data_IF_153187534429
#
_entry.id   IF_153187534429
#
_cell.length_a   1.000
_cell.length_b   1.000
_cell.length_c   1.000
_cell.angle_alpha   90.00
_cell.angle_beta   90.00
_cell.angle_gamma   90.00
#
_symmetry.space_group_name_H-M   'P 1'
#
loop_
_entity.id
_entity.type
_entity.pdbx_description
1 polymer ?
#
# COMPACT_ATOMS: atom_id res chain seq x y z
N UNK A 1 4.46 9.65 -17.45
CA UNK A 1 3.91 8.89 -16.44
C UNK A 1 4.38 7.20 -17.36
N UNK A 2 5.04 6.41 -16.45
CA UNK A 2 5.29 5.15 -17.19
C UNK A 2 3.99 3.94 -16.60
N UNK A 3 3.40 3.72 -16.72
CA UNK A 3 1.97 2.82 -16.20
C UNK A 3 2.63 1.66 -15.48
N UNK A 4 1.96 0.92 -14.38
CA UNK A 4 2.84 -0.40 -14.40
C UNK A 4 3.01 -1.33 -15.47
N UNK A 5 4.07 -2.10 -16.00
CA UNK A 5 4.42 -3.03 -17.12
C UNK A 5 3.49 -4.30 -16.94
N UNK A 6 2.61 -4.27 -17.80
CA UNK A 6 1.67 -5.64 -18.15
C UNK A 6 2.20 -6.13 -19.50
N UNK A 7 2.63 -7.51 -19.49
CA UNK A 7 2.61 -8.58 -18.38
C UNK A 7 3.53 -8.25 -17.10
N UNK A 8 3.14 -8.66 -16.15
CA UNK A 8 4.23 -8.38 -15.05
C UNK A 8 5.29 -9.59 -15.22
N UNK A 9 6.08 -9.80 -14.77
CA UNK A 9 7.73 -10.59 -14.92
C UNK A 9 6.89 -12.06 -14.72
N UNK A 10 7.84 -12.76 -15.24
CA UNK A 10 7.52 -14.36 -14.92
C UNK A 10 8.16 -14.28 -13.63
N UNK A 11 7.26 -15.70 -13.09
CA UNK A 11 6.97 -16.03 -11.83
C UNK A 11 8.36 -16.47 -11.22
N UNK A 12 9.15 -17.38 -12.09
CA UNK A 12 10.23 -18.03 -11.64
C UNK A 12 11.45 -16.89 -11.28
N UNK A 13 11.89 -15.96 -12.51
CA UNK A 13 12.20 -14.98 -12.32
C UNK A 13 12.48 -13.71 -11.09
N UNK A 14 10.71 -13.71 -10.69
CA UNK A 14 10.66 -12.90 -9.40
C UNK A 14 11.27 -13.82 -8.34
N UNK A 15 11.30 -14.85 -8.31
CA UNK A 15 11.82 -15.98 -7.28
C UNK A 15 12.97 -15.89 -7.12
N UNK A 16 13.74 -15.62 -7.93
CA UNK A 16 15.22 -15.66 -7.99
C UNK A 16 15.43 -14.19 -7.05
N UNK A 17 15.26 -13.10 -8.26
CA UNK A 17 14.96 -11.79 -7.72
C UNK A 17 15.20 -11.39 -6.09
N UNK A 18 13.88 -11.87 -5.58
CA UNK A 18 13.47 -12.17 -3.91
C UNK A 18 14.54 -13.24 -3.04
N UNK A 19 15.06 -14.37 -4.09
CA UNK A 19 15.68 -15.18 -2.98
C UNK A 19 16.95 -14.70 -3.03
N UNK A 20 17.68 -13.47 -4.28
CA UNK A 20 18.82 -12.82 -4.25
C UNK A 20 18.92 -11.61 -3.55
N UNK A 21 17.81 -11.12 -2.95
CA UNK A 21 17.68 -10.31 -2.06
C UNK A 21 17.71 -8.88 -3.25
N UNK A 22 17.40 -9.09 -4.38
CA UNK A 22 18.06 -8.10 -4.96
C UNK A 22 16.27 -7.16 -5.37
N UNK A 23 14.90 -7.63 -5.16
CA UNK A 23 14.12 -7.04 -4.44
C UNK A 23 13.84 -7.17 -3.08
N UNK A 24 13.18 -6.21 -2.08
CA UNK A 24 12.34 -6.28 -1.03
C UNK A 24 10.96 -6.57 -0.89
N UNK A 25 10.51 -6.11 -1.78
CA UNK A 25 8.45 -5.49 -1.76
C UNK A 25 7.97 -5.90 -3.38
N UNK A 26 7.30 -6.81 -3.56
CA UNK A 26 5.91 -7.06 -4.41
C UNK A 26 5.47 -5.75 -4.68
N UNK A 27 5.87 -4.76 -5.40
CA UNK A 27 4.96 -3.47 -5.47
C UNK A 27 5.37 -2.65 -6.13
N UNK A 28 5.00 -1.62 -6.47
CA UNK A 28 3.28 -1.32 -6.91
C UNK A 28 2.77 -2.07 -7.82
N UNK A 29 2.01 -2.95 -7.16
CA UNK A 29 1.11 -3.28 -8.25
C UNK A 29 -0.11 -2.75 -8.86
N UNK A 30 0.18 -2.58 -10.07
CA UNK A 30 -1.06 -1.39 -10.70
C UNK A 30 -1.94 -2.83 -11.09
N UNK A 31 -2.38 -3.70 -10.92
CA UNK A 31 -3.45 -3.89 -11.49
C UNK A 31 -4.42 -3.42 -12.13
N UNK A 32 -5.29 -2.77 -11.47
CA UNK A 32 -6.51 -1.62 -11.95
C UNK A 32 -6.12 -0.79 -13.14
N UNK A 33 -4.89 -0.82 -13.31
CA UNK A 33 -4.52 -0.21 -14.59
C UNK A 33 -4.79 -1.08 -15.98
N UNK A 34 -4.55 -2.38 -15.40
CA UNK A 34 -4.06 -3.27 -16.84
C UNK A 34 -5.82 -4.05 -16.86
N UNK A 35 -6.38 -3.60 -16.27
CA UNK A 35 -8.10 -3.79 -16.26
C UNK A 35 -7.93 -5.23 -15.20
N UNK A 36 -7.20 -5.64 -14.33
CA UNK A 36 -7.24 -6.79 -13.44
C UNK A 36 -7.99 -6.81 -11.84
N UNK A 37 -8.06 -7.60 -11.99
CA UNK A 37 -8.76 -7.92 -10.30
C UNK A 37 -8.02 -8.07 -9.74
N UNK A 38 -7.71 -8.37 -8.32
CA UNK A 38 -6.66 -8.90 -7.56
C UNK A 38 -6.81 -10.28 -7.68
N UNK A 39 -8.12 -10.52 -7.46
CA UNK A 39 -8.43 -11.98 -7.21
C UNK A 39 -8.69 -12.82 -8.86
N UNK A 40 -8.48 -12.09 -9.69
CA UNK A 40 -7.94 -13.09 -11.01
C UNK A 40 -7.10 -14.04 -10.65
N UNK A 41 -7.04 -15.22 -11.66
CA UNK A 41 -6.38 -16.31 -11.92
C UNK A 41 -5.64 -16.35 -12.04
N UNK A 42 -4.55 -15.07 -13.10
CA UNK A 42 -3.64 -14.91 -13.61
C UNK A 42 -3.08 -14.47 -12.59
N UNK A 43 -3.34 -13.88 -11.03
CA UNK A 43 -2.56 -13.43 -10.23
C UNK A 43 -2.31 -14.66 -9.19
N UNK A 44 -2.49 -15.63 -9.23
CA UNK A 44 -2.41 -16.60 -8.42
C UNK A 44 -0.77 -17.38 -7.71
N UNK A 45 -0.62 -17.52 -8.96
CA UNK A 45 1.03 -17.27 -8.74
C UNK A 45 2.21 -16.78 -8.21
N UNK A 46 1.36 -15.55 -8.37
CA UNK A 46 2.25 -14.07 -7.80
C UNK A 46 2.11 -14.18 -6.48
N UNK A 47 0.78 -14.56 -5.71
CA UNK A 47 0.39 -14.39 -4.64
C UNK A 47 0.77 -15.85 -3.53
N UNK A 48 0.73 -16.62 -4.69
CA UNK A 48 1.81 -18.14 -4.03
C UNK A 48 3.05 -17.56 -3.58
N UNK A 49 3.80 -17.19 -4.52
CA UNK A 49 5.05 -16.40 -4.49
C UNK A 49 5.27 -16.26 -2.95
N UNK A 50 4.47 -14.94 -2.92
CA UNK A 50 4.62 -14.20 -1.95
C UNK A 50 4.75 -14.87 -0.93
N UNK A 51 3.65 -15.65 -0.56
CA UNK A 51 3.24 -16.00 0.49
C UNK A 51 4.61 -17.52 0.68
N UNK A 52 4.46 -18.22 0.04
CA UNK A 52 5.88 -18.60 0.56
C UNK A 52 6.92 -18.55 0.90
N UNK A 53 7.28 -17.00 0.26
CA UNK A 53 8.31 -16.44 0.63
C UNK A 53 8.78 -15.23 1.27
N UNK A 54 7.60 -15.23 1.73
CA UNK A 54 7.07 -14.39 2.81
C UNK A 54 7.65 -12.79 2.43
N UNK A 55 7.15 -12.34 1.10
CA UNK A 55 7.75 -11.07 0.35
C UNK A 55 6.44 -10.25 0.64
N UNK A 56 6.44 -9.04 1.43
CA UNK A 56 5.10 -8.30 1.57
C UNK A 56 4.97 -7.17 -0.09
N UNK A 57 3.72 -7.25 0.14
CA UNK A 57 2.59 -7.04 -1.18
C UNK A 57 2.09 -5.52 -1.03
N UNK A 58 2.37 -4.80 -1.93
CA UNK A 58 1.96 -3.25 -2.01
C UNK A 58 1.27 -3.65 -3.14
N UNK A 59 -0.29 -3.12 -3.20
CA UNK A 59 -1.33 -3.28 -4.10
C UNK A 59 -2.28 -1.78 -4.48
N UNK A 60 -1.81 -1.26 -5.61
CA UNK A 60 -2.75 -0.25 -5.47
C UNK A 60 -4.23 -0.14 -5.45
N UNK A 61 -4.89 0.88 -4.49
CA UNK A 61 -6.03 0.41 -4.50
C UNK A 61 -6.70 1.82 -4.93
N UNK A 62 -7.70 2.22 -4.88
CA UNK A 62 -9.32 2.68 -4.67
C UNK A 62 -8.70 3.92 -6.21
N UNK A 63 -8.45 5.18 -6.20
CA UNK A 63 -8.46 6.29 -7.83
C UNK A 63 -6.96 6.20 -7.55
N UNK A 64 -7.03 6.91 -9.12
CA UNK A 64 -5.81 7.06 -10.05
C UNK A 64 -6.51 8.38 -10.15
N UNK A 65 -4.89 9.70 -10.91
CA UNK A 65 -5.26 10.48 -11.36
C UNK A 65 -5.80 10.79 -12.67
N UNK A 66 -7.38 11.67 -12.56
CA UNK A 66 -8.07 12.42 -13.39
C UNK A 66 -8.14 12.05 -14.86
N UNK A 67 -8.74 11.55 -15.53
CA UNK A 67 -8.29 11.41 -17.23
C UNK A 67 -7.75 10.05 -17.23
N UNK A 68 -7.34 8.91 -16.55
CA UNK A 68 -6.20 7.77 -16.71
C UNK A 68 -7.20 7.16 -17.40
N UNK A 69 -8.27 6.86 -17.57
CA UNK A 69 -8.29 6.15 -18.75
C UNK A 69 -9.05 6.19 -20.68
N UNK A 70 -8.63 7.63 -20.15
CA UNK A 70 -8.18 8.61 -21.59
C UNK A 70 -7.09 8.63 -22.26
N UNK A 71 -6.23 8.75 -20.74
CA UNK A 71 -4.46 9.35 -21.15
C UNK A 71 -3.92 8.06 -21.89
N UNK A 72 -3.84 6.95 -20.51
CA UNK A 72 -2.71 6.00 -20.83
C UNK A 72 -3.27 4.57 -20.77
N UNK A 73 -4.24 4.30 -19.60
CA UNK A 73 -4.74 3.11 -19.80
C UNK A 73 -6.22 2.67 -19.52
N UNK A 74 -6.63 2.53 -20.72
CA UNK A 74 -8.16 1.94 -21.16
C UNK A 74 -8.72 1.11 -20.64
N UNK A 75 -8.10 0.13 -20.28
CA UNK A 75 -9.18 -1.18 -19.26
C UNK A 75 -8.93 -0.75 -17.85
N UNK A 76 -8.48 0.65 -17.32
CA UNK A 76 -8.44 0.95 -15.96
C UNK A 76 -10.11 1.29 -15.48
N UNK A 77 -10.33 0.76 -14.41
CA UNK A 77 -11.72 0.47 -13.76
C UNK A 77 -11.71 0.83 -12.32
N UNK A 78 -12.00 1.68 -11.77
CA UNK A 78 -12.11 2.22 -10.62
C UNK A 78 -12.81 0.96 -9.46
N UNK A 79 -13.38 0.76 -10.28
CA UNK A 79 -14.03 -0.49 -9.09
C UNK A 79 -13.01 -2.19 -9.09
N UNK A 80 -12.44 -1.91 -9.70
CA UNK A 80 -11.05 -3.21 -9.38
C UNK A 80 -10.14 -2.65 -8.38
N UNK A 81 -9.81 -1.45 -8.26
CA UNK A 81 -9.06 -0.59 -6.86
C UNK A 81 -9.98 -1.12 -5.53
N UNK A 82 -11.31 -1.49 -5.52
CA UNK A 82 -11.81 -1.66 -4.14
C UNK A 82 -11.10 -2.82 -3.49
N UNK A 83 -11.17 -2.67 -2.23
CA UNK A 83 -9.95 -3.50 -1.19
C UNK A 83 -11.08 -4.76 -0.65
N UNK A 84 -12.03 -4.80 -1.09
CA UNK A 84 -13.33 -5.94 -0.81
C UNK A 84 -12.55 -6.95 -1.66
N UNK A 85 -11.82 -6.69 -2.87
CA UNK A 85 -11.69 -7.82 -4.13
C UNK A 85 -10.80 -8.71 -3.61
N UNK A 86 -9.66 -8.31 -2.61
CA UNK A 86 -8.44 -8.96 -1.75
C UNK A 86 -9.39 -10.33 -0.87
N UNK A 87 -10.28 -9.96 -0.25
CA UNK A 87 -11.09 -10.96 0.12
C UNK A 87 -10.69 -12.54 0.29
N UNK A 88 -11.06 -12.93 -0.97
CA UNK A 88 -10.93 -14.43 -2.14
C UNK A 88 -9.37 -14.63 -2.14
N UNK A 89 -8.20 -13.86 -2.32
CA UNK A 89 -6.85 -13.65 -2.40
C UNK A 89 -6.50 -14.58 -0.29
N UNK A 90 -7.02 -13.38 0.25
CA UNK A 90 -6.38 -13.53 1.85
C UNK A 90 -7.04 -14.65 2.91
N UNK A 91 -7.95 -15.54 2.16
CA UNK A 91 -8.73 -16.83 1.80
C UNK A 91 -7.64 -17.67 1.96
N UNK A 92 -7.10 -18.07 0.86
CA UNK A 92 -6.65 -18.64 0.32
C UNK A 92 -5.21 -18.93 0.68
N UNK A 93 -4.35 -17.61 0.48
CA UNK A 93 -3.06 -17.11 1.06
C UNK A 93 -3.47 -16.66 2.47
N UNK A 94 -3.60 -17.44 3.87
CA UNK A 94 -3.61 -16.59 4.76
C UNK A 94 -2.52 -16.09 5.82
N UNK A 95 -1.44 -16.30 5.16
CA UNK A 95 0.16 -16.00 5.48
C UNK A 95 0.87 -14.88 4.77
N UNK A 96 -0.29 -14.12 3.14
CA UNK A 96 0.10 -13.03 2.80
C UNK A 96 0.00 -11.83 3.88
N UNK A 97 1.02 -11.18 3.67
CA UNK A 97 1.61 -9.59 4.32
C UNK A 97 1.48 -8.78 2.68
N UNK A 98 0.42 -7.92 3.03
CA UNK A 98 -0.42 -7.20 1.84
C UNK A 98 -0.67 -5.84 2.79
N UNK A 99 -0.10 -4.65 1.95
CA UNK A 99 -0.21 -3.44 2.48
C UNK A 99 -1.58 -2.62 1.19
N UNK A 100 -2.49 -1.88 1.56
CA UNK A 100 -2.95 -1.47 0.97
C UNK A 100 -2.62 -0.02 0.25
N UNK A 101 -2.03 0.70 -0.85
CA UNK A 101 -2.02 1.92 -1.05
C UNK A 101 -3.21 2.75 -1.08
N UNK A 102 -2.34 4.02 -0.83
CA UNK A 102 -3.61 4.86 -0.75
C UNK A 102 -4.80 4.70 0.40
N UNK A 103 -4.40 3.82 1.11
CA UNK A 103 -5.37 3.32 1.67
C UNK A 103 -6.53 2.88 1.99
N UNK A 104 -6.62 2.64 0.58
CA UNK A 104 -8.28 1.87 -0.36
C UNK A 104 -8.77 3.21 -0.79
N UNK A 105 -8.30 4.41 -0.06
CA UNK A 105 -9.18 5.53 -0.74
C UNK A 105 -9.73 5.40 -2.15
N UNK A 106 -11.45 5.95 -2.33
CA UNK A 106 -12.47 6.46 -0.70
C UNK A 106 -13.02 5.22 -1.09
N UNK A 107 -12.51 3.93 -0.74
CA UNK A 107 -13.70 3.24 -0.09
C UNK A 107 -13.59 2.62 1.23
N UNK A 108 -14.00 3.41 2.03
CA UNK A 108 -13.29 3.54 3.67
C UNK A 108 -14.06 2.18 4.21
N UNK A 109 -15.15 2.30 3.92
CA UNK A 109 -16.14 0.91 4.46
C UNK A 109 -15.37 -0.43 4.49
N UNK A 110 -14.68 -0.60 2.95
CA UNK A 110 -14.35 -1.79 2.43
C UNK A 110 -12.78 -1.76 2.91
N UNK A 111 -12.29 -0.74 3.34
CA UNK A 111 -11.06 -0.97 3.34
C UNK A 111 -11.07 -1.20 4.86
N UNK A 112 -11.85 -0.51 6.07
CA UNK A 112 -12.26 -1.19 7.68
C UNK A 112 -12.58 -2.19 7.57
N UNK A 113 -13.50 -3.27 6.52
CA UNK A 113 -14.18 -4.61 6.44
C UNK A 113 -12.54 -5.76 6.31
N UNK A 114 -11.94 -4.96 5.36
CA UNK A 114 -10.87 -5.71 5.28
C UNK A 114 -9.51 -6.18 6.48
N UNK A 115 -9.81 -4.32 6.58
CA UNK A 115 -8.50 -4.87 7.93
C UNK A 115 -8.90 -5.11 9.10
N UNK A 116 -10.92 -5.20 9.45
CA UNK A 116 -10.75 -5.73 10.63
C UNK A 116 -10.98 -7.55 10.40
N UNK A 117 -11.21 -8.01 9.44
CA UNK A 117 -11.50 -9.59 9.29
C UNK A 117 -9.52 -9.97 8.89
N UNK A 118 -9.20 -9.16 8.48
CA UNK A 118 -7.90 -10.00 7.80
C UNK A 118 -6.41 -9.11 9.05
N UNK A 119 -5.99 -9.80 9.84
CA UNK A 119 -4.94 -8.86 10.74
C UNK A 119 -3.78 -8.37 9.81
N UNK A 120 -3.63 -9.19 8.79
CA UNK A 120 -1.85 -8.99 8.14
C UNK A 120 -2.21 -8.02 7.16
N UNK A 121 -3.06 -7.36 6.89
CA UNK A 121 -3.81 -6.10 6.17
C UNK A 121 -2.90 -5.09 6.51
N UNK A 122 -2.46 -4.53 6.23
CA UNK A 122 -1.95 -2.88 6.12
C UNK A 122 -2.53 -1.76 5.90
N UNK A 123 -2.44 -0.63 5.75
CA UNK A 123 -2.20 0.39 4.68
C UNK A 123 -1.37 1.46 4.72
N UNK A 124 -1.25 1.84 3.61
CA UNK A 124 -0.09 2.92 3.76
C UNK A 124 -1.02 4.49 2.94
N UNK A 125 -0.47 5.68 3.58
CA UNK A 125 -1.37 7.15 3.23
C UNK A 125 -1.02 7.90 1.77
N UNK A 126 -0.01 7.06 1.47
CA UNK A 126 0.54 7.75 -0.22
C UNK A 126 -0.76 8.49 -0.66
N UNK A 127 0.15 9.06 -1.58
CA UNK A 127 -0.73 10.36 -1.88
C UNK A 127 -1.57 11.25 -1.49
N UNK A 128 -3.13 9.96 -1.02
CA UNK A 128 -3.70 10.90 -0.42
C UNK A 128 -3.65 12.21 0.25
N UNK A 129 -2.48 12.09 1.46
CA UNK A 129 -1.87 12.57 2.36
C UNK A 129 -1.53 14.15 2.05
N UNK A 130 -1.52 14.15 0.51
CA UNK A 130 -0.96 15.60 -0.34
C UNK A 130 -2.30 15.82 -1.25
N UNK A 131 -2.58 14.82 -1.65
CA UNK A 131 -3.36 15.46 -3.32
C UNK A 131 -4.81 15.60 -2.58
N UNK A 132 -5.32 15.19 -2.02
CA UNK A 132 -6.90 15.60 -0.95
C UNK A 132 -6.87 17.17 -0.50
N UNK A 133 -7.69 17.86 0.17
CA UNK A 133 -8.00 18.49 0.63
C UNK A 133 -7.62 17.76 2.05
N UNK A 134 -7.25 18.95 3.17
CA UNK A 134 -6.50 18.60 4.15
C UNK A 134 -7.37 18.29 4.78
N UNK A 135 -8.99 18.82 5.09
CA UNK A 135 -10.06 18.41 5.92
C UNK A 135 -10.19 16.72 5.51
N UNK A 136 -10.69 16.67 4.15
CA UNK A 136 -11.06 15.19 3.90
C UNK A 136 -10.39 14.09 4.38
N UNK A 137 -8.87 14.85 3.94
CA UNK A 137 -7.66 13.57 4.44
C UNK A 137 -7.64 13.32 6.11
N UNK A 138 -8.04 14.13 6.43
CA UNK A 138 -8.14 14.28 8.06
C UNK A 138 -9.50 13.18 8.88
N UNK A 139 -10.54 13.32 8.03
CA UNK A 139 -11.64 12.59 8.31
C UNK A 139 -11.45 11.42 7.94
N UNK A 140 -10.94 11.19 6.89
CA UNK A 140 -10.43 9.78 6.18
C UNK A 140 -9.55 9.13 7.30
N UNK A 141 -8.46 9.37 7.82
CA UNK A 141 -7.55 9.38 8.72
C UNK A 141 -8.43 8.42 10.31
N UNK A 142 -8.79 9.80 10.69
CA UNK A 142 -9.26 9.70 11.65
C UNK A 142 -10.29 8.68 11.86
N UNK A 143 -11.00 8.22 10.74
CA UNK A 143 -11.90 6.96 11.01
C UNK A 143 -11.11 6.04 10.74
N UNK A 144 -10.02 5.95 10.30
CA UNK A 144 -9.14 4.34 10.63
C UNK A 144 -8.76 4.67 11.45
N UNK A 145 -8.17 5.68 12.26
CA UNK A 145 -7.71 5.57 13.48
C UNK A 145 -8.90 4.98 14.82
N UNK A 146 -9.95 5.83 14.62
CA UNK A 146 -11.26 5.55 15.46
C UNK A 146 -11.30 3.64 15.26
N UNK A 147 -11.80 3.14 14.20
CA UNK A 147 -11.46 1.70 13.93
C UNK A 147 -10.57 1.06 14.58
N UNK A 148 -9.63 1.67 15.19
CA UNK A 148 -8.63 0.70 15.55
C UNK A 148 -7.43 -0.08 14.88
N UNK A 149 -7.38 0.95 13.72
CA UNK A 149 -6.02 0.12 13.05
C UNK A 149 -4.96 0.99 13.13
N UNK A 150 -4.98 2.51 13.80
CA UNK A 150 -3.29 2.94 14.13
C UNK A 150 -2.02 2.47 13.81
N UNK A 151 -1.63 1.27 14.63
CA UNK A 151 -1.14 0.32 14.56
C UNK A 151 -0.43 -0.16 12.98
N UNK A 152 -1.12 -0.10 11.61
CA UNK A 152 -1.09 -0.93 10.91
C UNK A 152 -1.26 0.03 9.39
N UNK A 153 -1.35 1.51 10.10
CA UNK A 153 -1.36 2.87 9.13
C UNK A 153 0.35 2.99 8.78
N UNK A 154 0.51 3.19 7.48
CA UNK A 154 2.15 3.84 7.52
C UNK A 154 2.26 5.24 6.75
N UNK A 155 3.21 5.71 6.62
CA UNK A 155 3.61 6.69 5.81
C UNK A 155 4.11 6.39 4.57
N UNK A 156 4.02 7.23 3.45
CA UNK A 156 3.94 7.27 1.95
C UNK A 156 3.71 8.33 1.37
N UNK A 157 4.57 8.77 0.07
CA UNK A 157 4.42 10.10 -0.47
C UNK A 157 3.82 9.48 -1.83
N UNK A 158 4.07 8.64 -2.60
CA UNK A 158 3.96 8.43 -3.97
C UNK A 158 4.36 9.57 -4.70
N UNK A 159 5.36 9.39 -4.71
CA UNK A 159 6.49 10.96 -4.64
C UNK A 159 7.32 10.60 -6.01
N UNK A 160 7.61 10.29 -7.07
CA UNK A 160 8.46 9.97 -8.38
C UNK A 160 8.73 11.41 -8.93
N UNK A 161 8.13 12.62 -8.80
CA UNK A 161 8.35 13.80 -9.89
C UNK A 161 8.47 14.87 -9.11
N UNK A 162 7.37 15.45 -8.23
CA UNK A 162 7.31 16.26 -7.43
C UNK A 162 7.76 16.30 -5.81
N UNK A 163 9.33 16.02 -5.47
CA UNK A 163 10.08 15.99 -4.24
C UNK A 163 9.38 17.16 -3.58
N UNK A 164 8.74 18.01 -3.48
CA UNK A 164 7.89 19.01 -2.70
C UNK A 164 6.65 18.49 -2.14
N UNK A 165 6.24 17.25 -2.51
CA UNK A 165 4.83 16.40 -2.52
C UNK A 165 5.11 16.03 -1.43
N UNK A 166 6.84 15.66 -1.18
CA UNK A 166 7.04 14.60 0.36
C UNK A 166 6.96 15.79 1.32
N UNK A 167 7.30 16.87 1.39
CA UNK A 167 6.91 17.27 2.47
C UNK A 167 5.64 17.88 2.75
N UNK A 168 5.05 18.11 2.00
CA UNK A 168 3.41 18.07 1.66
C UNK A 168 2.49 17.19 2.12
N UNK A 169 3.40 15.47 2.29
CA UNK A 169 2.65 14.40 3.13
C UNK A 169 2.74 14.66 4.14
N UNK A 170 4.15 14.89 4.56
CA UNK A 170 4.38 14.76 5.88
C UNK A 170 3.82 15.98 6.36
N UNK A 171 3.59 17.01 6.37
CA UNK A 171 2.99 18.04 7.06
C UNK A 171 1.10 17.19 7.19
N UNK A 172 0.80 16.97 6.36
CA UNK A 172 -0.38 16.03 6.42
C UNK A 172 -0.61 15.49 7.33
N UNK A 173 0.24 14.85 7.97
CA UNK A 173 0.62 13.62 8.94
C UNK A 173 0.55 14.43 10.40
N UNK A 174 1.31 15.61 10.48
CA UNK A 174 1.95 16.44 11.29
C UNK A 174 0.62 17.21 11.99
N UNK A 175 0.33 17.59 10.80
CA UNK A 175 -1.09 19.05 11.24
C UNK A 175 -2.08 18.44 11.95
N UNK A 176 -2.52 16.80 11.57
CA UNK A 176 -3.31 15.96 12.44
C UNK A 176 -3.88 16.14 13.61
N UNK A 177 -4.08 17.09 14.30
CA UNK A 177 -4.16 17.42 15.89
C UNK A 177 -5.06 16.48 16.60
N UNK A 178 -5.58 15.12 16.23
CA UNK A 178 -6.36 14.35 16.63
C UNK A 178 -5.74 12.98 17.31
N UNK A 179 -4.27 13.12 16.45
CA UNK A 179 -3.07 12.22 16.33
C UNK A 179 -2.18 12.36 17.66
N UNK A 180 -1.89 11.55 18.35
CA UNK A 180 -0.70 11.21 19.69
C UNK A 180 0.52 11.51 18.55
N UNK A 181 1.42 12.12 19.73
CA UNK A 181 3.03 11.85 19.23
C UNK A 181 3.13 10.26 18.87
N UNK A 182 2.38 9.18 19.72
CA UNK A 182 2.95 8.15 19.58
C UNK A 182 2.35 7.32 18.49
N UNK A 183 1.02 8.22 17.89
CA UNK A 183 0.71 7.19 16.65
C UNK A 183 1.29 7.79 15.54
N UNK A 184 1.50 8.92 15.22
CA UNK A 184 2.32 10.24 14.55
C UNK A 184 3.58 9.37 14.37
N UNK A 185 4.51 8.54 15.07
CA UNK A 185 5.71 8.08 15.17
C UNK A 185 5.51 6.30 14.94
N UNK A 186 3.98 6.05 14.69
CA UNK A 186 3.81 4.68 14.37
C UNK A 186 3.16 4.83 12.95
N UNK A 187 2.95 5.82 12.35
CA UNK A 187 2.33 5.86 11.10
C UNK A 187 4.11 5.94 10.08
N UNK A 188 4.74 7.05 10.60
CA UNK A 188 6.21 7.35 10.11
C UNK A 188 7.03 6.53 10.35
N UNK A 189 7.08 5.49 11.16
CA UNK A 189 8.13 4.71 11.25
C UNK A 189 7.79 3.17 11.82
N UNK A 190 7.17 2.86 13.16
CA UNK A 190 7.30 1.64 13.66
C UNK A 190 6.23 0.66 12.89
N UNK A 191 4.97 1.32 12.42
CA UNK A 191 4.46 0.10 11.56
C UNK A 191 4.96 -0.48 10.42
N UNK A 192 5.67 0.83 9.72
CA UNK A 192 6.69 0.00 8.25
C UNK A 192 7.85 -0.76 9.12
N UNK A 193 8.31 -0.46 10.14
CA UNK A 193 9.36 -1.68 10.53
C UNK A 193 9.03 -2.91 11.14
N UNK A 194 7.29 -2.91 11.37
CA UNK A 194 6.69 -4.18 11.88
C UNK A 194 6.62 -5.12 10.56
N UNK A 195 5.67 -4.15 9.37
CA UNK A 195 5.54 -4.63 8.43
C UNK A 195 6.29 -5.49 7.24
N UNK A 196 7.69 -4.52 7.64
CA UNK A 196 8.56 -5.01 6.83
C UNK A 196 9.59 -6.39 7.27
N UNK A 197 9.38 -6.17 9.04
CA UNK A 197 10.27 -7.06 9.45
C UNK A 197 11.96 -6.80 9.55
N UNK A 198 12.18 -5.30 9.32
CA UNK A 198 13.12 -4.62 9.40
C UNK A 198 13.93 -4.58 10.37
N UNK A 199 15.30 -5.18 10.60
CA UNK A 199 15.85 -5.52 11.66
C UNK A 199 16.74 -3.67 11.94
N UNK A 200 16.16 -3.67 13.10
CA UNK A 200 16.48 -2.06 13.84
C UNK A 200 18.09 -1.73 14.09
N UNK A 201 18.25 -3.15 14.88
CA UNK A 201 19.85 -3.27 14.60
C UNK A 201 21.41 -2.59 13.96
N UNK A 202 20.38 -3.03 12.51
CA UNK A 202 21.53 -2.83 11.49
C UNK A 202 21.51 -1.22 10.73
N UNK A 203 19.90 -0.56 11.36
CA UNK A 203 19.78 0.95 11.14
C UNK A 203 20.68 1.94 11.82
N UNK A 204 20.60 1.48 12.96
CA UNK A 204 21.58 2.34 14.44
C UNK A 204 23.48 1.97 14.01
N UNK A 205 23.70 1.37 13.43
CA UNK A 205 25.14 1.12 13.09
C UNK A 205 25.30 2.10 11.68
N UNK A 206 24.33 2.58 11.17
CA UNK A 206 24.76 3.39 10.22
C UNK A 206 25.15 4.79 10.08
N UNK A 207 24.16 5.04 11.04
CA UNK A 207 24.54 6.80 11.50
C UNK A 207 25.28 6.96 12.14
N UNK A 208 26.22 6.13 13.07
CA UNK A 208 27.78 6.52 13.58
C UNK A 208 28.94 6.49 13.01
N UNK A 209 28.83 6.61 11.26
CA UNK A 209 29.91 6.82 10.76
C UNK A 209 30.45 8.11 10.16
#
# INVERSE_FOLDING_TARGET
MMGPRFPLPDVSVLREDFRARRLGVMGELGLVYAGVAPNDPQMEPYWALAEELDIPVGIHTGLAPPNTPYQCCPKFRNSLGNPALLEEVLIRHPKLRVYLMHAGYPYLQETKAIMHMYPQVYADLAAIDWIRPREEFHEYLRALVRAGFGKRLMFGSDQMVWPEGIGMAIEGIESASFLTEEQKRDIFYNNAVRFLRLDEKKFVRSSSR
#
